data_IF_671121880615
#
_entry.id   IF_671121880615
#
_cell.length_a   1.000
_cell.length_b   1.000
_cell.length_c   1.000
_cell.angle_alpha   90.00
_cell.angle_beta   90.00
_cell.angle_gamma   90.00
#
_symmetry.space_group_name_H-M   'P 1'
#
loop_
_entity.id
_entity.type
_entity.pdbx_description
1 polymer ?
#
# COMPACT_ATOMS: atom_id res chain seq x y z
N UNK A 1 18.78 10.11 17.27
CA UNK A 1 19.67 10.40 15.61
C UNK A 1 20.54 11.69 15.85
N UNK A 2 19.63 12.85 16.48
CA UNK A 2 20.18 14.26 16.82
C UNK A 2 21.32 13.78 18.15
N UNK A 3 20.82 13.26 18.86
CA UNK A 3 22.00 12.82 20.10
C UNK A 3 22.98 12.06 19.57
N UNK A 4 23.04 10.86 18.60
CA UNK A 4 23.82 9.99 18.19
C UNK A 4 24.78 10.63 16.91
N UNK A 5 24.62 11.91 16.79
CA UNK A 5 25.88 12.80 16.01
C UNK A 5 26.24 14.12 16.79
N UNK A 6 26.15 14.32 18.20
CA UNK A 6 26.55 15.40 18.82
C UNK A 6 25.81 16.52 19.01
N UNK A 7 24.23 16.46 18.48
CA UNK A 7 23.80 17.42 18.77
C UNK A 7 22.85 17.24 20.30
N UNK A 8 22.99 17.95 21.00
CA UNK A 8 22.28 17.63 22.10
C UNK A 8 21.65 18.63 22.75
N UNK A 9 21.33 19.71 22.58
CA UNK A 9 20.26 20.77 23.12
C UNK A 9 19.28 20.46 21.63
N UNK A 10 18.29 19.77 21.94
CA UNK A 10 16.77 19.81 20.71
C UNK A 10 15.83 19.36 22.01
N UNK A 11 14.96 20.56 21.59
CA UNK A 11 13.15 19.80 22.27
C UNK A 11 12.36 19.83 21.54
N UNK A 12 11.65 18.86 21.88
CA UNK A 12 10.21 18.53 21.14
C UNK A 12 9.47 18.95 21.62
N UNK A 13 8.24 19.67 20.86
CA UNK A 13 7.40 20.87 21.15
C UNK A 13 6.20 20.12 20.01
N UNK A 14 5.40 19.35 20.96
CA UNK A 14 4.19 18.85 20.58
C UNK A 14 2.79 19.38 21.25
N UNK A 15 2.20 19.85 20.37
CA UNK A 15 1.11 20.43 20.65
C UNK A 15 -0.12 19.35 20.56
N UNK A 16 -0.56 18.27 20.47
CA UNK A 16 -1.02 16.96 20.74
C UNK A 16 -0.72 16.74 22.31
N UNK A 17 -1.89 15.47 22.78
CA UNK A 17 -1.66 15.22 23.96
C UNK A 17 -1.17 13.70 23.53
N UNK A 18 -0.61 13.70 22.27
CA UNK A 18 -0.40 12.32 21.93
C UNK A 18 0.65 12.19 21.32
N UNK A 19 2.10 12.20 20.76
CA UNK A 19 2.79 11.77 19.66
C UNK A 19 2.46 10.85 18.70
N UNK A 20 2.82 11.22 17.31
CA UNK A 20 2.70 10.45 16.46
C UNK A 20 2.13 11.22 14.64
N UNK A 21 1.86 12.06 15.43
CA UNK A 21 1.00 12.96 14.50
C UNK A 21 0.03 12.35 13.70
N UNK A 22 0.32 11.92 12.33
CA UNK A 22 -0.71 11.55 11.30
C UNK A 22 -0.45 10.27 11.26
N UNK A 23 0.19 9.68 12.16
CA UNK A 23 0.66 7.86 12.23
C UNK A 23 -1.12 8.04 13.53
N UNK A 24 -1.66 6.82 13.22
CA UNK A 24 -2.64 6.68 14.37
C UNK A 24 -3.81 5.41 13.86
N UNK A 25 -3.45 4.50 14.52
CA UNK A 25 -3.56 3.77 14.87
C UNK A 25 -4.96 3.50 16.24
N UNK A 26 -5.91 3.22 15.79
CA UNK A 26 -6.75 3.41 16.92
C UNK A 26 -7.62 2.08 17.73
N UNK A 27 -7.80 1.39 18.45
CA UNK A 27 -7.96 0.21 18.93
C UNK A 27 -9.99 0.46 19.13
N UNK A 28 -10.44 -0.96 18.68
CA UNK A 28 -11.92 -0.64 18.90
C UNK A 28 -12.60 -1.53 20.49
N UNK A 29 -12.74 -0.81 21.60
CA UNK A 29 -12.87 -0.58 22.72
C UNK A 29 -11.73 -1.82 23.56
N UNK A 30 -12.40 -3.16 23.98
CA UNK A 30 -11.62 -3.79 24.50
C UNK A 30 -11.44 -5.13 23.42
N UNK A 31 -11.35 -5.13 21.90
CA UNK A 31 -11.02 -5.50 21.28
C UNK A 31 -9.59 -5.69 20.80
N UNK A 32 -8.74 -7.07 19.91
CA UNK A 32 -8.03 -6.63 19.18
C UNK A 32 -8.07 -5.96 17.54
N UNK A 33 -9.37 -5.27 17.24
CA UNK A 33 -9.67 -4.93 15.91
C UNK A 33 -9.19 -3.15 16.44
N UNK A 34 -8.70 -2.71 15.33
CA UNK A 34 -8.34 -1.44 15.12
C UNK A 34 -8.38 -0.97 13.90
N UNK A 35 -8.52 0.75 13.83
CA UNK A 35 -8.34 1.19 12.34
C UNK A 35 -7.75 2.09 12.29
N UNK A 36 -6.69 2.30 11.44
CA UNK A 36 -5.89 3.40 10.86
C UNK A 36 -6.25 4.50 10.34
N UNK A 37 -6.30 5.75 11.11
CA UNK A 37 -6.82 7.11 11.02
C UNK A 37 -6.05 7.83 10.33
N UNK A 38 -4.82 7.19 10.12
CA UNK A 38 -3.43 7.35 9.24
C UNK A 38 -2.98 7.33 7.80
N UNK A 39 -1.92 7.24 7.54
CA UNK A 39 -1.29 5.90 6.88
C UNK A 39 -1.14 4.38 6.99
N UNK A 40 -2.33 4.13 5.70
CA UNK A 40 -2.73 2.44 6.43
C UNK A 40 -1.58 1.87 5.64
N UNK A 41 -1.09 2.11 4.79
CA UNK A 41 -0.73 1.45 3.80
C UNK A 41 0.71 2.12 3.28
N UNK A 42 1.44 1.19 3.29
CA UNK A 42 3.28 1.29 2.67
C UNK A 42 3.68 0.37 1.56
N UNK A 43 3.44 0.59 0.44
CA UNK A 43 4.05 0.00 -0.42
C UNK A 43 5.43 -1.27 -0.29
N UNK A 44 5.14 -2.22 -0.80
CA UNK A 44 6.07 -3.06 -0.39
C UNK A 44 7.77 -2.38 -0.80
N UNK A 45 8.39 -2.64 -0.36
CA UNK A 45 10.15 -2.23 0.39
C UNK A 45 10.78 -2.45 -1.43
N UNK A 46 9.96 -3.26 -1.99
CA UNK A 46 10.52 -3.74 -3.47
C UNK A 46 9.81 -4.83 -4.34
N UNK A 47 10.01 -4.81 -5.88
CA UNK A 47 8.75 -5.35 -6.36
C UNK A 47 10.45 -5.72 -7.45
N UNK A 48 10.17 -7.31 -7.36
CA UNK A 48 10.67 -8.23 -8.61
C UNK A 48 10.16 -8.03 -9.80
N UNK A 49 10.13 -7.98 -11.03
CA UNK A 49 9.36 -7.88 -12.35
C UNK A 49 9.63 -8.96 -13.16
N UNK A 50 8.79 -9.91 -13.57
CA UNK A 50 8.82 -11.41 -13.97
C UNK A 50 9.55 -11.16 -15.65
N UNK A 51 9.38 -10.08 -16.20
CA UNK A 51 9.79 -9.67 -17.42
C UNK A 51 11.28 -9.67 -17.71
N UNK A 52 11.95 -9.75 -16.89
CA UNK A 52 13.40 -9.24 -16.61
C UNK A 52 14.36 -9.83 -14.88
N UNK A 53 13.51 -9.91 -14.24
CA UNK A 53 13.70 -10.66 -12.68
C UNK A 53 14.49 -9.34 -12.27
N UNK A 54 14.70 -8.21 -12.64
CA UNK A 54 15.16 -7.37 -12.26
C UNK A 54 14.17 -7.11 -10.27
N UNK A 55 15.03 -6.47 -9.25
CA UNK A 55 14.36 -5.90 -8.20
C UNK A 55 14.29 -4.44 -8.04
N UNK A 56 13.44 -3.57 -7.61
CA UNK A 56 13.59 -2.38 -7.74
C UNK A 56 13.12 -2.05 -6.33
N UNK A 57 13.43 -1.12 -5.66
CA UNK A 57 13.30 -0.41 -4.58
C UNK A 57 12.46 0.44 -4.67
N UNK A 58 10.93 1.12 -3.60
CA UNK A 58 10.71 2.50 -3.51
C UNK A 58 11.79 3.36 -2.61
N UNK A 59 11.90 4.41 -3.69
CA UNK A 59 12.60 5.02 -2.99
C UNK A 59 12.43 6.21 -2.04
N UNK A 60 10.84 7.25 -2.12
CA UNK A 60 10.15 7.35 -1.26
C UNK A 60 9.77 7.12 0.08
N UNK A 61 9.95 5.76 0.58
CA UNK A 61 9.49 5.20 1.72
C UNK A 61 10.52 4.75 2.13
N UNK A 62 12.02 4.31 1.61
CA UNK A 62 12.95 4.09 2.01
C UNK A 62 13.81 4.36 3.28
N UNK A 63 13.66 5.56 3.56
CA UNK A 63 13.98 6.16 4.77
C UNK A 63 13.08 5.68 6.27
N UNK A 64 12.04 5.41 5.87
CA UNK A 64 10.98 5.04 6.68
C UNK A 64 11.63 3.96 7.33
N UNK A 65 11.81 2.77 6.06
CA UNK A 65 12.32 1.26 6.83
C UNK A 65 13.69 1.47 7.40
N UNK A 66 14.32 2.42 6.68
CA UNK A 66 15.76 2.80 7.16
C UNK A 66 15.64 2.95 8.78
N UNK A 67 15.10 4.31 9.31
CA UNK A 67 14.53 4.65 10.46
C UNK A 67 14.07 3.50 11.31
N UNK A 68 13.33 2.31 10.97
CA UNK A 68 12.57 1.49 11.90
C UNK A 68 13.61 0.38 11.83
N UNK A 69 14.12 -0.03 10.54
CA UNK A 69 15.74 -0.70 11.25
C UNK A 69 16.62 -0.33 12.36
N UNK A 70 16.73 1.39 12.63
CA UNK A 70 17.82 1.89 13.32
C UNK A 70 17.18 1.85 14.77
N UNK A 71 15.78 2.14 14.68
CA UNK A 71 15.36 2.18 16.08
C UNK A 71 15.23 0.95 16.69
N UNK A 72 15.28 0.04 16.09
CA UNK A 72 15.22 -1.65 16.24
C UNK A 72 16.65 -2.26 17.11
N UNK A 73 17.38 -1.51 15.83
CA UNK A 73 19.00 -1.98 16.46
C UNK A 73 19.15 -1.13 17.68
N UNK A 74 18.72 -0.18 17.69
CA UNK A 74 19.12 0.97 19.39
C UNK A 74 18.66 0.69 20.57
N UNK A 75 17.56 0.16 20.18
CA UNK A 75 16.43 -0.31 21.15
C UNK A 75 17.10 -2.11 21.42
N UNK A 76 18.48 -2.51 20.91
CA UNK A 76 18.74 -3.94 21.03
C UNK A 76 17.48 -4.92 20.72
N UNK A 77 17.09 -4.92 19.75
CA UNK A 77 15.62 -5.91 19.59
C UNK A 77 14.94 -6.17 20.68
N UNK A 78 14.78 -5.06 21.61
CA UNK A 78 13.66 -5.37 22.72
C UNK A 78 12.68 -5.91 22.03
N UNK A 79 11.82 -7.03 22.64
CA UNK A 79 10.59 -6.94 21.49
C UNK A 79 9.44 -5.86 22.04
N UNK A 80 9.44 -5.42 22.79
CA UNK A 80 8.67 -4.09 23.67
C UNK A 80 8.57 -3.34 22.46
N UNK A 81 9.77 -2.95 22.10
CA UNK A 81 9.90 -1.54 21.28
C UNK A 81 10.02 -2.11 19.44
N UNK A 82 9.98 -3.63 19.22
CA UNK A 82 9.96 -3.66 17.87
C UNK A 82 9.35 -3.50 16.86
N UNK A 83 9.56 -2.73 15.76
CA UNK A 83 8.98 -2.10 14.49
C UNK A 83 8.66 -3.04 13.89
N UNK A 84 7.65 -4.13 13.76
CA UNK A 84 7.33 -4.74 12.81
C UNK A 84 6.32 -4.36 11.23
N UNK A 85 6.79 -4.75 10.15
CA UNK A 85 5.76 -4.16 9.33
C UNK A 85 4.76 -5.39 8.63
N UNK A 86 3.26 -5.08 9.27
CA UNK A 86 2.96 -6.04 8.54
C UNK A 86 3.26 -6.65 6.90
N UNK A 87 3.21 -7.66 6.53
CA UNK A 87 3.40 -7.81 5.04
C UNK A 87 2.18 -8.33 3.84
N UNK A 88 2.34 -7.43 3.14
CA UNK A 88 1.01 -6.90 2.41
C UNK A 88 0.92 -7.86 1.38
N UNK A 89 -0.87 -7.98 1.83
CA UNK A 89 -1.37 -9.48 1.35
C UNK A 89 -2.72 -8.83 0.09
N UNK A 90 -2.07 -8.96 -1.18
CA UNK A 90 -3.01 -8.19 -2.37
C UNK A 90 -4.22 -8.50 -1.97
N UNK A 91 -4.30 -10.47 -2.20
CA UNK A 91 -5.20 -10.52 -1.88
C UNK A 91 -4.66 -12.12 -1.05
N UNK A 92 -6.11 -12.64 -0.59
CA UNK A 92 -6.73 -13.55 -0.06
C UNK A 92 -7.77 -14.58 -0.11
N UNK A 93 -7.39 -15.68 0.25
CA UNK A 93 -8.78 -16.93 -0.67
C UNK A 93 -10.01 -16.89 0.12
N UNK A 94 -9.93 -15.82 1.45
CA UNK A 94 -10.78 -15.72 2.21
C UNK A 94 -10.93 -14.19 2.80
N UNK A 95 -10.63 -13.10 1.93
CA UNK A 95 -11.21 -12.05 1.89
C UNK A 95 -12.06 -11.92 1.27
N UNK A 96 -13.09 -10.98 2.06
CA UNK A 96 -14.66 -10.71 1.37
C UNK A 96 -14.85 -9.47 0.27
N UNK A 97 -15.43 -10.36 -0.63
CA UNK A 97 -15.43 -9.50 -1.77
C UNK A 97 -16.69 -9.13 -2.27
N UNK A 98 -16.68 -7.35 -1.19
CA UNK A 98 -18.27 -7.25 -1.19
C UNK A 98 -18.48 -6.22 -2.36
N UNK A 99 -17.76 -5.85 -3.18
CA UNK A 99 -18.09 -4.73 -4.34
C UNK A 99 -18.10 -5.52 -5.43
N UNK A 100 -19.56 -5.71 -6.60
CA UNK A 100 -19.20 -6.25 -7.34
C UNK A 100 -19.29 -7.42 -7.38
N UNK A 101 -19.94 -8.37 -6.61
CA UNK A 101 -20.47 -9.58 -6.07
C UNK A 101 -22.15 -9.71 -5.97
N UNK A 102 -22.02 -11.36 -6.28
CA UNK A 102 -23.21 -11.87 -5.35
C UNK A 102 -23.47 -11.94 -4.03
N UNK A 103 -24.38 -12.38 -3.83
CA UNK A 103 -24.76 -12.68 -1.78
C UNK A 103 -24.92 -14.02 -2.22
N UNK A 104 -24.35 -15.05 -1.41
CA UNK A 104 -25.03 -16.25 -0.43
C UNK A 104 -26.39 -16.36 -0.21
N UNK A 105 -27.38 -17.40 -0.20
CA UNK A 105 -28.48 -17.13 0.19
C UNK A 105 -28.65 -16.47 1.20
N UNK A 106 -27.66 -16.55 1.76
CA UNK A 106 -28.10 -16.30 3.76
C UNK A 106 -27.43 -14.63 4.45
N UNK A 107 -27.15 -13.82 2.65
CA UNK A 107 -26.66 -12.91 2.40
C UNK A 107 -25.24 -11.98 2.45
N UNK A 108 -24.16 -13.24 3.19
CA UNK A 108 -22.85 -13.28 3.51
C UNK A 108 -22.17 -13.02 2.12
N UNK A 109 -21.56 -12.11 2.27
CA UNK A 109 -20.56 -11.50 1.04
C UNK A 109 -19.54 -12.56 0.55
N UNK A 110 -19.36 -13.26 -0.89
CA UNK A 110 -18.55 -14.18 -1.18
C UNK A 110 -16.84 -13.95 -0.76
N UNK A 111 -16.26 -15.26 -0.90
CA UNK A 111 -14.46 -14.75 -1.30
C UNK A 111 -14.19 -15.69 -2.08
N UNK A 112 -13.00 -14.75 -2.58
CA UNK A 112 -12.71 -15.43 -3.62
C UNK A 112 -12.51 -17.09 -4.05
N UNK A 113 -12.03 -17.51 -2.99
CA UNK A 113 -12.22 -19.34 -2.88
C UNK A 113 -13.64 -19.63 -3.03
N UNK A 114 -14.64 -19.06 -2.78
CA UNK A 114 -15.72 -19.67 -2.99
C UNK A 114 -16.42 -19.33 -4.55
N UNK A 115 -15.88 -17.76 -4.95
CA UNK A 115 -16.33 -17.79 -6.26
C UNK A 115 -15.61 -18.66 -7.26
N UNK A 116 -14.49 -18.92 -7.18
CA UNK A 116 -13.92 -19.94 -7.69
C UNK A 116 -14.49 -21.59 -7.39
N UNK A 117 -15.46 -21.60 -6.89
CA UNK A 117 -16.15 -22.94 -6.74
C UNK A 117 -17.52 -22.72 -7.29
N UNK A 118 -17.98 -21.53 -7.23
CA UNK A 118 -19.41 -21.43 -7.48
C UNK A 118 -18.95 -19.65 -8.09
N UNK A 119 -18.65 -19.95 -9.63
CA UNK A 119 -18.79 -18.47 -10.70
C UNK A 119 -19.80 -17.51 -11.01
N UNK A 120 -21.02 -18.44 -10.24
CA UNK A 120 -22.08 -17.78 -10.14
C UNK A 120 -22.40 -16.33 -8.75
N UNK A 121 -21.57 -16.40 -8.14
CA UNK A 121 -21.20 -15.88 -7.13
C UNK A 121 -20.56 -14.50 -7.30
N UNK A 122 -19.73 -14.41 -8.49
CA UNK A 122 -19.10 -13.34 -8.95
C UNK A 122 -19.77 -12.13 -9.97
N UNK A 123 -19.57 -10.80 -9.99
CA UNK A 123 -20.23 -10.08 -10.71
C UNK A 123 -19.98 -10.38 -12.55
N UNK A 124 -20.77 -10.46 -12.76
CA UNK A 124 -20.38 -10.18 -14.27
C UNK A 124 -19.99 -9.21 -14.87
N UNK A 125 -19.37 -8.91 -15.69
CA UNK A 125 -18.59 -7.35 -16.14
C UNK A 125 -19.31 -6.11 -16.06
N UNK A 126 -19.21 -5.04 -15.70
CA UNK A 126 -20.08 -4.45 -15.76
C UNK A 126 -20.33 -3.30 -16.84
N UNK A 127 -19.42 -3.85 -17.73
CA UNK A 127 -19.16 -3.29 -19.78
C UNK A 127 -18.65 -4.42 -19.99
N UNK A 128 -18.87 -4.39 -21.11
CA UNK A 128 -18.49 -5.49 -22.23
C UNK A 128 -18.35 -4.81 -24.04
N UNK A 129 -18.55 -3.80 -24.20
CA UNK A 129 -18.62 -2.87 -25.21
C UNK A 129 -17.64 -2.88 -25.69
N UNK A 130 -17.41 -3.00 -27.71
CA UNK A 130 -16.49 -2.53 -27.84
C UNK A 130 -15.71 -1.56 -27.81
N UNK A 131 -16.26 -0.58 -27.53
CA UNK A 131 -16.22 1.00 -27.13
C UNK A 131 -15.14 0.97 -25.29
N UNK A 132 -16.15 0.20 -24.75
CA UNK A 132 -14.94 0.23 -23.29
C UNK A 132 -13.69 -0.90 -23.52
N UNK A 133 -13.54 -2.15 -24.25
CA UNK A 133 -12.63 -2.96 -23.87
C UNK A 133 -11.57 -2.26 -25.29
N UNK A 134 -11.90 -1.25 -25.89
CA UNK A 134 -11.12 -0.46 -26.23
C UNK A 134 -10.28 0.66 -25.78
N UNK A 135 -11.31 1.16 -24.88
CA UNK A 135 -10.69 2.32 -23.91
C UNK A 135 -9.83 1.87 -22.92
N UNK A 136 -10.28 0.14 -22.43
CA UNK A 136 -9.50 -0.20 -21.21
C UNK A 136 -8.28 -0.39 -22.42
N UNK A 137 -7.96 -0.88 -23.36
CA UNK A 137 -6.79 -1.53 -23.52
C UNK A 137 -5.58 0.19 -23.78
N UNK A 138 -6.71 1.10 -24.41
CA UNK A 138 -5.76 2.11 -24.31
C UNK A 138 -5.31 2.80 -23.49
N UNK A 139 -6.00 2.56 -21.94
CA UNK A 139 -5.33 3.00 -20.90
C UNK A 139 -4.45 2.06 -19.94
N UNK A 140 -4.65 0.94 -20.22
CA UNK A 140 -3.96 0.08 -19.53
C UNK A 140 -1.75 0.31 -20.19
N UNK A 141 -2.21 0.81 -21.70
CA UNK A 141 -0.66 1.08 -22.45
C UNK A 141 -0.04 2.15 -21.09
N UNK A 142 -0.75 2.60 -20.65
CA UNK A 142 -0.12 4.07 -19.59
C UNK A 142 0.46 3.61 -18.38
N UNK A 143 -0.77 2.65 -17.78
CA UNK A 143 -1.01 2.38 -16.23
C UNK A 143 -0.46 1.02 -16.04
N UNK A 144 -0.37 0.03 -17.14
CA UNK A 144 0.38 -0.75 -17.52
C UNK A 144 1.95 -0.90 -17.75
N UNK A 145 2.40 0.25 -18.04
CA UNK A 145 3.55 0.42 -19.04
C UNK A 145 4.65 0.10 -17.91
N UNK A 146 5.41 -0.88 -17.65
CA UNK A 146 6.10 -1.09 -16.66
C UNK A 146 7.69 -0.39 -16.43
N UNK A 147 8.15 0.27 -17.84
CA UNK A 147 8.98 1.47 -17.91
C UNK A 147 8.40 2.22 -17.06
N UNK A 148 7.34 2.86 -17.26
CA UNK A 148 6.86 4.18 -15.94
C UNK A 148 7.02 3.68 -14.89
N UNK A 149 6.22 2.83 -14.68
CA UNK A 149 6.28 1.81 -13.41
C UNK A 149 7.53 1.88 -12.70
N UNK A 150 8.21 1.27 -13.20
CA UNK A 150 10.29 1.46 -12.64
C UNK A 150 10.51 2.72 -12.26
N UNK A 151 10.10 3.82 -13.54
CA UNK A 151 10.67 4.91 -13.19
C UNK A 151 9.88 6.08 -11.39
N UNK A 152 8.60 5.58 -11.76
CA UNK A 152 8.05 5.97 -10.72
C UNK A 152 8.72 5.37 -8.91
N UNK A 153 9.12 4.25 -9.44
CA UNK A 153 9.78 3.87 -7.84
C UNK A 153 10.94 4.43 -7.68
N UNK A 154 11.68 4.93 -8.58
CA UNK A 154 13.44 5.53 -8.36
C UNK A 154 12.74 7.01 -8.01
N UNK A 155 12.34 7.70 -8.79
CA UNK A 155 11.99 9.15 -8.97
C UNK A 155 10.56 9.22 -9.06
N UNK A 156 9.90 9.82 -8.42
CA UNK A 156 8.37 9.69 -8.52
C UNK A 156 8.00 10.94 -8.94
N UNK A 157 8.67 12.14 -8.54
CA UNK A 157 8.33 13.43 -8.75
C UNK A 157 8.84 13.69 -10.21
N UNK A 158 9.85 13.24 -10.78
CA UNK A 158 10.34 13.19 -11.78
C UNK A 158 9.50 12.48 -13.26
N UNK A 159 9.04 11.50 -12.61
CA UNK A 159 8.10 10.37 -13.39
C UNK A 159 7.09 11.31 -13.20
N UNK A 160 6.05 11.61 -11.97
CA UNK A 160 5.00 12.75 -12.06
C UNK A 160 5.28 14.11 -12.82
N UNK A 161 6.39 14.36 -13.03
CA UNK A 161 6.35 16.23 -13.88
C UNK A 161 6.65 15.58 -15.66
N UNK A 162 7.17 14.04 -16.04
CA UNK A 162 6.45 13.84 -17.29
C UNK A 162 5.60 13.27 -17.20
N UNK A 163 4.91 12.43 -16.75
CA UNK A 163 2.92 12.37 -16.94
C UNK A 163 2.67 13.80 -16.97
N UNK A 164 2.77 15.30 -16.24
CA UNK A 164 2.00 16.35 -16.31
C UNK A 164 2.43 16.77 -17.99
N UNK A 165 4.24 16.35 -18.39
CA UNK A 165 4.49 17.15 -19.45
C UNK A 165 3.73 16.55 -20.63
N UNK A 166 3.09 15.20 -20.78
CA UNK A 166 2.51 14.55 -21.75
C UNK A 166 1.01 14.74 -21.79
N UNK A 167 0.49 15.87 -20.75
CA UNK A 167 -0.88 16.27 -20.90
C UNK A 167 -2.03 14.77 -19.88
N UNK A 168 -1.19 14.05 -19.13
CA UNK A 168 -2.36 12.80 -18.55
C UNK A 168 -2.93 13.85 -17.09
N UNK A 169 -2.96 14.66 -16.76
CA UNK A 169 -3.68 15.33 -16.17
C UNK A 169 -4.94 16.36 -16.36
N UNK A 170 -4.99 15.96 -17.88
CA UNK A 170 -6.58 17.15 -18.49
C UNK A 170 -7.72 16.16 -18.68
#
# INVERSE_FOLDING_TARGET
MLDSVGVHNWEIIEASDRVGGRFRTVFVDDTEEFAEMGPMRLPYHQVTYKSDDSTHAYSDLRMTFQLADLLDRMNESDEKYRIDFIPWIQHHPNELLAFGTGRHLDGRVPTPAEIAKDPSLGAPPVMTSAECNNTEKEMNKVLKNETLIKEIQVDIWGAHKQVMDLGYDD
#
